data_IF_410329652779
#
_entry.id   IF_410329652779
#
_cell.length_a   1.000
_cell.length_b   1.000
_cell.length_c   1.000
_cell.angle_alpha   90.00
_cell.angle_beta   90.00
_cell.angle_gamma   90.00
#
_symmetry.space_group_name_H-M   'P 1'
#
loop_
_entity.id
_entity.type
_entity.pdbx_description
1 polymer ?
#
# COMPACT_ATOMS: atom_id res chain seq x y z
N UNK A 1 1.42 -25.97 14.57
CA UNK A 1 2.90 -26.54 14.65
C UNK A 1 2.28 -27.54 14.95
N UNK A 2 2.21 -27.00 16.64
CA UNK A 2 1.84 -28.22 17.76
C UNK A 2 0.75 -28.94 17.79
N UNK A 3 -0.26 -29.10 16.52
CA UNK A 3 -1.06 -30.32 16.31
C UNK A 3 -0.49 -31.19 15.48
N UNK A 4 0.45 -31.05 14.09
CA UNK A 4 1.12 -31.52 13.50
C UNK A 4 2.15 -32.55 14.32
N UNK A 5 2.90 -32.03 15.59
CA UNK A 5 3.90 -32.51 16.35
C UNK A 5 3.14 -33.54 17.26
N UNK A 6 2.13 -33.16 17.81
CA UNK A 6 1.27 -34.19 18.56
C UNK A 6 0.88 -35.32 17.86
N UNK A 7 -0.07 -35.18 16.38
CA UNK A 7 -0.17 -36.38 15.63
C UNK A 7 1.22 -36.85 15.15
N UNK A 8 2.26 -36.35 14.57
CA UNK A 8 3.16 -36.92 14.77
C UNK A 8 4.12 -38.28 15.58
N UNK A 9 3.84 -37.39 16.85
CA UNK A 9 4.38 -38.29 17.93
C UNK A 9 3.21 -39.39 18.05
N UNK A 10 2.04 -39.11 17.92
CA UNK A 10 1.23 -40.40 17.91
C UNK A 10 1.08 -41.32 16.78
N UNK A 11 1.27 -40.93 15.84
CA UNK A 11 1.94 -41.78 14.46
C UNK A 11 3.04 -42.74 14.45
N UNK A 12 4.11 -42.19 15.08
CA UNK A 12 5.41 -42.57 14.57
C UNK A 12 5.53 -44.02 15.50
N UNK A 13 5.06 -44.44 16.70
CA UNK A 13 4.72 -45.64 17.20
C UNK A 13 4.74 -46.76 16.27
N UNK A 14 3.53 -46.56 15.21
CA UNK A 14 3.55 -47.45 14.27
C UNK A 14 4.51 -48.16 13.26
N UNK A 15 5.44 -46.95 13.05
CA UNK A 15 6.53 -46.91 12.07
C UNK A 15 7.78 -47.55 12.36
N UNK A 16 7.43 -47.82 14.19
CA UNK A 16 8.58 -49.05 14.56
C UNK A 16 8.68 -50.37 14.28
N UNK A 17 6.96 -50.08 13.75
CA UNK A 17 7.12 -51.84 13.46
C UNK A 17 7.92 -51.82 12.31
N UNK A 18 8.10 -51.25 11.11
CA UNK A 18 8.99 -51.19 10.07
C UNK A 18 10.43 -51.50 10.06
N UNK A 19 10.78 -51.69 11.03
CA UNK A 19 11.89 -51.96 11.55
C UNK A 19 13.07 -50.70 11.65
N UNK A 20 12.12 -49.57 11.37
CA UNK A 20 13.34 -48.31 11.15
C UNK A 20 12.73 -47.51 12.85
N UNK A 21 14.55 -46.98 12.96
CA UNK A 21 14.25 -46.33 14.68
C UNK A 21 12.79 -45.36 15.07
N UNK A 22 12.34 -45.09 15.49
CA UNK A 22 10.90 -44.23 15.99
C UNK A 22 11.50 -42.78 15.97
N UNK A 23 12.71 -42.79 16.89
CA UNK A 23 13.37 -41.63 17.27
C UNK A 23 13.91 -40.78 16.39
N UNK A 24 14.34 -41.35 15.32
CA UNK A 24 15.20 -40.86 13.87
C UNK A 24 14.44 -40.64 13.00
N UNK A 25 13.29 -41.13 12.95
CA UNK A 25 12.12 -41.18 11.58
C UNK A 25 11.53 -39.25 12.76
N UNK A 26 11.17 -39.54 13.96
CA UNK A 26 10.59 -38.41 14.57
C UNK A 26 11.46 -36.89 14.78
N UNK A 27 12.61 -36.99 14.75
CA UNK A 27 13.31 -36.05 14.61
C UNK A 27 13.67 -35.35 13.04
N UNK A 28 14.14 -36.11 12.25
CA UNK A 28 13.50 -36.17 10.80
C UNK A 28 12.50 -35.22 10.72
N UNK A 29 11.30 -35.65 10.33
CA UNK A 29 9.85 -35.19 10.25
C UNK A 29 9.96 -34.38 11.04
N UNK A 30 9.78 -33.84 12.36
CA UNK A 30 9.95 -33.11 13.12
C UNK A 30 10.71 -31.66 12.55
N UNK A 31 12.23 -32.02 11.96
CA UNK A 31 12.63 -30.58 11.51
C UNK A 31 12.07 -30.60 10.17
N UNK A 32 11.62 -31.12 9.15
CA UNK A 32 10.92 -30.63 7.84
C UNK A 32 9.94 -29.49 8.36
N UNK A 33 9.06 -30.20 9.42
CA UNK A 33 7.67 -29.61 9.81
C UNK A 33 8.21 -28.24 10.93
N UNK A 34 9.32 -28.01 11.27
CA UNK A 34 9.93 -26.73 11.72
C UNK A 34 10.55 -25.76 10.54
N UNK A 35 11.43 -26.45 9.67
CA UNK A 35 11.72 -25.34 8.86
C UNK A 35 10.99 -24.55 7.75
N UNK A 36 9.74 -25.50 7.61
CA UNK A 36 8.39 -25.24 6.70
C UNK A 36 7.95 -23.87 7.96
N UNK A 37 7.71 -24.29 8.75
CA UNK A 37 7.36 -23.17 9.60
C UNK A 37 7.66 -21.68 9.83
N UNK A 38 9.27 -21.92 9.98
CA UNK A 38 10.48 -20.38 10.08
C UNK A 38 10.04 -20.23 8.83
N UNK A 39 9.92 -20.88 7.63
CA UNK A 39 10.16 -19.81 6.89
C UNK A 39 8.35 -19.63 6.06
N UNK A 40 7.26 -20.07 6.48
CA UNK A 40 6.23 -19.19 6.57
C UNK A 40 6.24 -18.14 7.59
N UNK A 41 6.19 -17.90 8.80
CA UNK A 41 6.34 -16.54 9.37
C UNK A 41 7.74 -15.85 9.14
N UNK A 42 8.52 -16.63 8.76
CA UNK A 42 9.61 -15.20 7.57
C UNK A 42 8.78 -14.58 6.56
N UNK A 43 8.48 -15.20 5.55
CA UNK A 43 7.58 -14.30 4.53
C UNK A 43 6.45 -14.35 4.87
N UNK A 44 5.44 -13.76 5.99
CA UNK A 44 4.59 -13.71 6.28
C UNK A 44 5.02 -12.23 7.62
N UNK A 45 5.84 -12.10 8.10
CA UNK A 45 6.99 -11.43 8.95
C UNK A 45 7.05 -9.83 7.54
N UNK A 46 7.84 -10.31 6.12
CA UNK A 46 8.43 -10.34 5.39
C UNK A 46 6.89 -9.32 5.18
N UNK A 47 6.12 -9.75 4.05
CA UNK A 47 5.42 -9.23 3.90
C UNK A 47 4.55 -8.46 4.13
N UNK A 48 4.41 -8.21 6.11
CA UNK A 48 3.54 -7.98 6.65
C UNK A 48 4.63 -6.38 6.69
N UNK A 49 5.63 -6.38 7.02
CA UNK A 49 6.46 -5.27 6.75
C UNK A 49 6.32 -4.52 5.76
N UNK A 50 6.80 -4.97 4.70
CA UNK A 50 6.47 -4.32 3.10
C UNK A 50 5.35 -3.98 2.99
N UNK A 51 4.21 -4.26 3.26
CA UNK A 51 2.85 -4.18 3.23
C UNK A 51 2.35 -3.13 4.46
N UNK A 52 3.08 -2.40 5.51
CA UNK A 52 2.63 -2.14 6.39
C UNK A 52 3.86 -0.82 6.26
N UNK A 53 5.10 -1.31 6.10
CA UNK A 53 5.67 0.27 5.24
C UNK A 53 5.22 1.53 4.56
N UNK A 54 4.45 2.06 5.43
CA UNK A 54 3.70 3.40 5.34
C UNK A 54 4.79 3.90 3.75
N UNK A 55 5.53 4.10 3.01
CA UNK A 55 6.30 4.00 1.89
C UNK A 55 5.38 4.86 1.12
N UNK A 56 4.32 4.29 0.82
CA UNK A 56 3.20 4.96 0.04
C UNK A 56 2.59 5.92 0.60
N UNK A 57 2.55 6.18 1.79
CA UNK A 57 2.08 7.13 2.59
C UNK A 57 3.08 8.52 2.79
N UNK A 58 4.44 8.11 2.67
CA UNK A 58 5.73 8.41 3.17
C UNK A 58 5.42 9.71 1.42
N UNK A 59 6.51 8.86 0.60
CA UNK A 59 6.21 9.00 -0.88
C UNK A 59 5.12 9.91 -0.82
N UNK A 60 3.72 9.97 -0.47
CA UNK A 60 2.29 10.98 -0.88
C UNK A 60 3.12 12.27 -0.25
N UNK A 61 3.55 12.24 1.09
CA UNK A 61 3.66 13.20 2.42
C UNK A 61 5.25 14.05 1.20
N UNK A 62 5.97 13.55 0.83
CA UNK A 62 7.15 14.16 0.53
C UNK A 62 6.84 14.86 -0.97
N UNK A 63 5.79 14.05 -2.18
CA UNK A 63 5.35 15.16 -3.21
C UNK A 63 4.00 15.89 -2.91
N UNK A 64 3.71 16.30 -1.75
CA UNK A 64 2.67 17.54 -1.34
C UNK A 64 4.20 18.09 -0.91
N UNK A 65 4.69 18.07 0.10
CA UNK A 65 6.05 19.63 0.16
C UNK A 65 6.82 19.55 -0.92
N UNK A 66 7.44 18.52 -1.84
CA UNK A 66 7.64 19.42 -3.03
C UNK A 66 6.83 20.32 -4.06
N UNK A 67 5.81 19.97 -4.27
CA UNK A 67 4.54 20.68 -4.79
C UNK A 67 4.41 21.87 -3.76
N UNK A 68 4.48 21.82 -2.94
CA UNK A 68 4.22 23.28 -2.25
C UNK A 68 5.44 24.33 -2.13
N UNK A 69 6.55 23.61 -2.24
CA UNK A 69 7.82 24.44 -2.41
C UNK A 69 8.13 24.85 -3.97
N UNK A 70 7.85 23.87 -4.81
CA UNK A 70 7.39 24.30 -6.48
C UNK A 70 6.58 25.67 -6.74
N UNK A 71 5.51 25.51 -6.06
CA UNK A 71 4.37 26.74 -6.15
C UNK A 71 4.72 27.65 -5.62
N UNK A 72 5.75 28.01 -4.40
CA UNK A 72 6.29 29.09 -3.54
C UNK A 72 6.90 29.64 -4.49
N UNK A 73 8.16 29.04 -5.26
CA UNK A 73 9.10 29.15 -6.22
C UNK A 73 8.58 30.15 -7.40
N UNK A 74 7.55 29.24 -7.82
CA UNK A 74 6.80 29.34 -9.40
C UNK A 74 6.08 30.30 -9.10
N UNK A 75 5.71 31.45 -9.52
CA UNK A 75 4.85 32.35 -9.77
C UNK A 75 3.30 31.70 -10.90
N UNK A 76 3.19 30.73 -10.30
CA UNK A 76 1.94 29.81 -11.11
C UNK A 76 0.86 30.47 -10.65
N UNK A 77 0.22 31.52 -11.36
CA UNK A 77 -1.12 31.95 -10.43
C UNK A 77 -2.00 30.77 -10.41
N UNK A 78 -2.58 30.45 -9.39
CA UNK A 78 -3.65 29.31 -9.66
C UNK A 78 -4.85 29.67 -10.02
N UNK A 79 -5.09 29.13 -11.35
CA UNK A 79 -6.20 29.20 -12.20
C UNK A 79 -6.95 29.57 -11.73
N UNK A 80 -8.00 29.21 -10.42
CA UNK A 80 -8.87 29.35 -9.63
C UNK A 80 -9.69 30.81 -9.45
N UNK A 81 -8.73 31.93 -10.45
CA UNK A 81 -9.62 33.74 -10.92
C UNK A 81 -9.45 33.06 -12.53
N UNK A 82 -10.42 32.14 -13.19
CA UNK A 82 -10.55 32.29 -14.40
C UNK A 82 -11.22 33.47 -14.90
N UNK A 83 -10.24 34.20 -15.23
CA UNK A 83 -10.29 35.95 -15.52
C UNK A 83 -11.09 35.86 -16.80
N UNK A 84 -12.93 35.44 -16.31
CA UNK A 84 -13.50 36.06 -17.68
C UNK A 84 -13.27 37.23 -18.55
N UNK A 85 -13.08 36.13 -20.12
CA UNK A 85 -12.79 37.16 -21.27
C UNK A 85 -13.71 37.92 -22.07
N UNK A 86 -13.23 38.99 -22.58
CA UNK A 86 -13.51 40.02 -23.17
C UNK A 86 -14.70 39.91 -23.90
N UNK A 87 -15.13 38.75 -24.10
CA UNK A 87 -16.00 38.27 -25.41
C UNK A 87 -16.94 36.98 -24.83
N UNK A 88 -16.22 36.27 -23.85
CA UNK A 88 -17.10 35.75 -22.73
C UNK A 88 -18.37 35.46 -22.30
N UNK A 89 -19.24 34.36 -22.38
CA UNK A 89 -20.47 34.70 -21.76
C UNK A 89 -20.48 35.42 -20.17
N UNK A 90 -21.36 36.72 -20.02
CA UNK A 90 -21.09 37.43 -18.98
C UNK A 90 -21.42 36.90 -17.63
N UNK A 91 -21.05 36.36 -16.56
CA UNK A 91 -21.49 35.82 -15.20
C UNK A 91 -22.69 36.52 -14.63
N UNK A 92 -22.82 37.23 -15.11
CA UNK A 92 -23.67 37.76 -14.44
C UNK A 92 -25.40 38.04 -14.94
N UNK A 93 -25.32 36.53 -15.87
CA UNK A 93 -26.64 35.75 -16.22
C UNK A 93 -27.47 36.60 -17.58
N UNK A 94 -26.94 37.77 -18.37
CA UNK A 94 -27.42 38.83 -18.81
C UNK A 94 -27.35 38.69 -20.20
N UNK A 95 -26.91 36.96 -21.14
CA UNK A 95 -26.98 36.52 -22.32
C UNK A 95 -25.89 37.27 -22.61
N UNK A 96 -25.85 38.26 -22.81
CA UNK A 96 -24.20 39.29 -23.35
C UNK A 96 -22.98 39.01 -23.13
N UNK A 97 -21.75 39.08 -24.19
CA UNK A 97 -20.50 39.26 -24.15
C UNK A 97 -20.20 39.88 -23.01
N UNK A 98 -19.22 39.82 -21.91
CA UNK A 98 -18.85 40.52 -20.93
C UNK A 98 -18.84 41.84 -21.10
N UNK A 99 -17.97 42.33 -22.29
CA UNK A 99 -17.59 43.43 -22.65
C UNK A 99 -18.66 44.51 -22.79
N UNK A 100 -19.99 43.48 -23.45
CA UNK A 100 -21.69 44.60 -23.59
C UNK A 100 -22.13 44.50 -22.28
N UNK A 101 -21.88 44.01 -21.20
CA UNK A 101 -22.54 43.89 -19.79
C UNK A 101 -21.52 44.63 -18.79
N UNK A 102 -21.30 43.48 -17.59
CA UNK A 102 -20.50 43.91 -16.61
C UNK A 102 -18.97 44.24 -16.58
N UNK A 103 -18.31 44.33 -18.25
CA UNK A 103 -17.44 44.92 -18.56
C UNK A 103 -17.18 45.96 -19.58
N UNK A 104 -18.46 46.75 -19.66
CA UNK A 104 -18.18 47.98 -20.46
C UNK A 104 -17.58 49.48 -20.28
N UNK A 105 -17.54 49.22 -18.81
CA UNK A 105 -16.91 50.62 -18.53
C UNK A 105 -15.14 50.15 -17.74
N UNK A 106 -15.08 48.83 -18.00
CA UNK A 106 -13.49 48.49 -17.41
C UNK A 106 -12.44 48.27 -18.21
#
# INVERSE_FOLDING_TARGET
HIDNMDTLKKGITLRGYGQKNPLVEYRLESANLFDEMVNNIQIDTAYTLLKNNKIDAFIAQEEDRVNKVVRGFTFVKSDSEQKVGRNDPCPCGSGKKYKNCCGKDA
#
